data_IF_210454900826
#
_entry.id   IF_210454900826
#
_cell.length_a   1.000
_cell.length_b   1.000
_cell.length_c   1.000
_cell.angle_alpha   90.00
_cell.angle_beta   90.00
_cell.angle_gamma   90.00
#
_symmetry.space_group_name_H-M   'P 1'
#
loop_
_entity.id
_entity.type
_entity.pdbx_description
1 polymer ?
#
# COMPACT_ATOMS: atom_id res chain seq x y z
N UNK A 1 -12.89 2.31 -7.56
CA UNK A 1 -12.65 2.89 -6.24
C UNK A 1 -13.06 1.74 -4.65
N UNK A 2 -14.17 1.54 -4.93
CA UNK A 2 -14.29 0.30 -4.00
C UNK A 2 -13.04 -0.74 -3.48
N UNK A 3 -12.69 -1.26 -4.80
CA UNK A 3 -11.36 -2.57 -4.97
C UNK A 3 -10.26 -1.62 -4.49
N UNK A 4 -10.39 -0.43 -4.70
CA UNK A 4 -8.74 0.56 -4.10
C UNK A 4 -9.13 0.44 -3.06
N UNK A 5 -9.90 0.75 -2.07
CA UNK A 5 -9.80 0.58 -0.10
C UNK A 5 -10.20 -0.77 -0.36
N UNK A 6 -10.41 -1.68 -0.75
CA UNK A 6 -10.52 -3.51 -0.13
C UNK A 6 -9.20 -3.81 -0.28
N UNK A 7 -8.49 -3.14 -1.08
CA UNK A 7 -6.74 -3.72 -1.37
C UNK A 7 -6.39 -2.75 -0.25
N UNK A 8 -6.23 -1.64 0.20
CA UNK A 8 -5.53 -1.32 0.77
C UNK A 8 -5.53 -1.50 2.15
N UNK A 9 -7.04 -1.66 2.35
CA UNK A 9 -6.97 -2.44 4.18
C UNK A 9 -6.97 -3.72 4.25
N UNK A 10 -6.09 -4.54 3.30
CA UNK A 10 -5.62 -5.31 3.40
C UNK A 10 -3.86 -5.72 3.49
N UNK A 11 -3.60 -4.41 3.09
CA UNK A 11 -2.30 -4.07 3.56
C UNK A 11 -1.97 -3.44 4.82
N UNK A 12 -2.19 -2.54 5.00
CA UNK A 12 -2.78 -1.41 6.18
C UNK A 12 -4.29 -1.78 6.81
N UNK A 13 -3.99 -2.28 8.24
CA UNK A 13 -5.17 -2.48 8.99
C UNK A 13 -5.52 -1.16 10.02
N UNK A 14 -4.55 -0.07 9.87
CA UNK A 14 -5.08 1.07 10.38
C UNK A 14 -5.52 1.92 9.17
N UNK A 15 -7.23 2.07 10.07
CA UNK A 15 -8.04 2.63 8.36
C UNK A 15 -8.07 4.59 8.56
N UNK A 16 -6.65 4.76 9.74
CA UNK A 16 -6.78 6.34 9.54
C UNK A 16 -5.59 6.78 8.58
N UNK A 17 -4.44 5.15 8.89
CA UNK A 17 -3.59 5.37 7.40
C UNK A 17 -3.83 5.10 5.59
N UNK A 18 -5.14 4.41 5.88
CA UNK A 18 -5.45 4.12 4.63
C UNK A 18 -6.01 5.74 3.76
N UNK A 19 -7.00 5.77 4.94
CA UNK A 19 -7.55 7.18 4.78
C UNK A 19 -6.45 8.66 4.33
N UNK A 20 -5.44 8.82 5.22
CA UNK A 20 -4.21 9.42 4.94
C UNK A 20 -3.63 8.86 3.42
N UNK A 21 -3.17 8.17 3.49
CA UNK A 21 -2.38 7.52 1.51
C UNK A 21 -3.68 7.83 1.30
N UNK A 22 -4.84 7.43 0.72
CA UNK A 22 -5.73 7.47 0.17
C UNK A 22 -6.00 9.30 -0.82
N UNK A 23 -6.03 10.00 0.66
CA UNK A 23 -6.74 11.30 -0.03
C UNK A 23 -5.65 12.24 0.04
N UNK A 24 -4.10 11.99 0.59
CA UNK A 24 -3.51 13.26 1.68
C UNK A 24 -1.92 12.75 0.64
N UNK A 25 -1.63 11.58 0.82
CA UNK A 25 -0.39 11.05 0.40
C UNK A 25 -0.33 10.68 -1.02
N UNK A 26 0.68 11.91 -2.03
CA UNK A 26 0.93 11.22 -3.71
C UNK A 26 1.44 10.16 -4.11
N UNK A 27 1.12 9.12 -4.73
CA UNK A 27 1.88 8.08 -5.33
C UNK A 27 3.09 8.57 -6.16
N UNK A 28 4.27 8.18 -6.38
CA UNK A 28 5.22 8.01 -7.17
C UNK A 28 5.24 6.87 -8.46
N UNK A 29 4.94 7.40 -9.39
CA UNK A 29 6.02 8.78 -10.29
C UNK A 29 4.99 9.39 -10.27
N UNK A 30 3.69 9.15 -10.44
CA UNK A 30 2.61 10.44 -10.78
C UNK A 30 2.07 11.48 -9.62
N UNK A 31 2.76 11.65 -8.74
CA UNK A 31 2.60 12.84 -8.22
C UNK A 31 1.17 13.35 -7.29
N UNK A 32 0.41 12.38 -7.75
CA UNK A 32 -1.01 12.46 -7.40
C UNK A 32 -1.57 11.32 -6.36
N UNK A 33 -2.56 11.87 -5.61
CA UNK A 33 -3.10 10.62 -4.84
C UNK A 33 -3.82 9.70 -5.44
N UNK A 34 -4.07 8.63 -4.69
CA UNK A 34 -4.97 7.74 -4.87
C UNK A 34 -6.32 8.09 -5.59
N UNK A 35 -7.15 8.93 -4.65
CA UNK A 35 -8.30 9.69 -4.72
C UNK A 35 -8.10 10.07 -6.56
N UNK A 36 -7.51 10.80 -6.69
CA UNK A 36 -6.72 11.80 -7.92
C UNK A 36 -6.80 11.21 -9.16
N UNK A 37 -5.99 10.15 -8.64
CA UNK A 37 -5.86 9.00 -9.84
C UNK A 37 -7.04 8.03 -10.38
N UNK A 38 -7.80 7.31 -9.34
CA UNK A 38 -9.56 7.06 -9.42
C UNK A 38 -10.09 7.86 -10.49
N UNK A 39 -10.07 9.47 -9.60
CA UNK A 39 -11.33 10.21 -10.42
C UNK A 39 -11.36 10.55 -11.87
N UNK A 40 -9.30 10.32 -11.96
CA UNK A 40 -9.30 10.62 -13.34
C UNK A 40 -9.37 9.70 -14.54
N UNK A 41 -10.00 8.41 -14.00
CA UNK A 41 -10.03 7.34 -14.56
C UNK A 41 -8.85 6.40 -14.50
N UNK A 42 -7.78 6.61 -13.41
CA UNK A 42 -6.86 5.83 -13.71
C UNK A 42 -6.40 4.62 -12.59
N UNK A 43 -7.60 4.55 -11.91
CA UNK A 43 -7.73 3.74 -11.06
C UNK A 43 -6.83 2.39 -10.84
N UNK A 44 -6.53 1.82 -11.91
CA UNK A 44 -6.31 0.32 -12.60
C UNK A 44 -4.41 0.94 -12.01
N UNK A 45 -3.94 1.71 -12.20
CA UNK A 45 -2.43 2.03 -12.09
C UNK A 45 -2.10 1.97 -10.11
N UNK A 46 -3.70 2.87 -9.65
CA UNK A 46 -3.38 2.38 -8.62
C UNK A 46 -3.78 0.63 -7.77
N UNK A 47 -4.17 -0.13 -8.54
CA UNK A 47 -4.70 -1.35 -7.96
C UNK A 47 -3.41 -1.87 -8.22
N UNK A 48 -2.46 -1.74 -9.16
CA UNK A 48 -1.28 -2.56 -9.87
C UNK A 48 -0.19 -1.38 -8.83
N UNK A 49 0.03 -0.83 -8.47
CA UNK A 49 0.77 0.10 -7.25
C UNK A 49 0.79 -1.37 -6.10
N UNK A 50 -0.82 -0.99 -5.51
CA UNK A 50 -1.10 -1.63 -4.60
C UNK A 50 -0.78 -3.59 -4.44
N UNK A 51 -1.22 -4.05 -5.84
CA UNK A 51 -0.28 -5.29 -5.76
C UNK A 51 1.08 -5.59 -5.77
N UNK A 52 1.52 -4.56 -6.09
CA UNK A 52 3.17 -4.56 -5.82
C UNK A 52 3.27 -4.88 -4.19
N UNK A 53 2.76 -3.57 -3.37
CA UNK A 53 2.99 -3.81 -1.89
C UNK A 53 2.89 -5.08 -1.60
N UNK A 54 1.61 -5.66 -1.75
CA UNK A 54 1.13 -6.90 -1.38
C UNK A 54 2.25 -7.80 -1.53
N UNK A 55 2.78 -7.89 -3.10
CA UNK A 55 3.91 -8.82 -3.46
C UNK A 55 5.40 -8.46 -2.55
N UNK A 56 5.53 -7.64 -2.72
CA UNK A 56 7.11 -7.09 -1.43
C UNK A 56 7.10 -7.01 -0.20
N UNK A 57 5.82 -7.39 0.54
CA UNK A 57 5.40 -7.78 1.27
C UNK A 57 5.29 -9.09 2.03
N UNK A 58 4.75 -10.01 0.87
CA UNK A 58 5.25 -11.13 1.07
C UNK A 58 6.31 -11.86 0.83
N UNK A 59 7.19 -11.41 -0.23
CA UNK A 59 8.40 -11.71 -0.25
C UNK A 59 9.39 -11.11 0.78
N UNK A 60 9.49 -10.16 1.83
CA UNK A 60 10.26 -10.30 2.66
C UNK A 60 9.82 -10.58 4.32
N UNK A 61 8.51 -11.50 3.98
CA UNK A 61 8.21 -12.62 4.88
C UNK A 61 8.80 -13.58 4.50
N UNK A 62 9.35 -14.11 3.50
CA UNK A 62 9.94 -15.23 3.10
C UNK A 62 11.37 -15.73 3.32
N UNK A 63 11.86 -15.91 5.00
CA UNK A 63 13.00 -16.31 5.07
C UNK A 63 13.07 -17.38 5.91
N UNK A 64 13.37 -18.20 4.27
CA UNK A 64 13.63 -19.69 4.68
C UNK A 64 14.96 -19.58 4.90
N UNK A 65 15.71 -19.58 5.65
CA UNK A 65 16.76 -20.20 6.95
C UNK A 65 16.71 -19.23 7.90
N UNK A 66 15.96 -19.98 8.91
CA UNK A 66 16.55 -19.84 10.45
C UNK A 66 16.96 -19.27 11.17
N UNK A 67 16.34 -17.72 10.93
CA UNK A 67 16.58 -16.78 12.55
C UNK A 67 15.60 -16.04 12.46
N UNK A 68 15.11 -15.77 13.65
CA UNK A 68 13.55 -14.86 14.06
C UNK A 68 14.88 -13.47 14.21
N UNK A 69 14.93 -12.49 13.34
CA UNK A 69 15.00 -11.24 13.38
C UNK A 69 13.04 -10.58 14.45
N UNK A 70 14.02 -9.59 14.87
CA UNK A 70 12.92 -8.99 16.20
C UNK A 70 11.63 -8.42 15.21
N UNK A 71 10.76 -8.77 15.43
CA UNK A 71 9.20 -7.94 14.28
C UNK A 71 9.45 -6.66 14.92
N UNK A 72 10.02 -5.52 15.01
CA UNK A 72 9.79 -3.95 15.42
C UNK A 72 8.07 -3.93 14.44
N UNK A 73 7.41 -3.23 15.37
CA UNK A 73 6.10 -2.64 14.93
C UNK A 73 6.15 -2.12 13.26
N UNK A 74 5.63 -2.99 11.99
CA UNK A 74 5.68 -2.68 11.08
C UNK A 74 5.35 -1.26 10.58
N UNK A 75 6.00 -0.55 9.95
CA UNK A 75 6.21 0.89 9.99
C UNK A 75 4.82 1.00 8.53
N UNK A 76 3.51 1.60 8.85
CA UNK A 76 2.65 1.68 7.68
C UNK A 76 2.62 1.60 6.21
N UNK A 77 2.71 0.53 6.05
CA UNK A 77 3.67 -0.07 4.66
C UNK A 77 3.06 0.61 3.36
N UNK A 78 1.52 0.47 3.41
CA UNK A 78 1.31 1.21 2.55
C UNK A 78 2.03 3.29 2.69
N UNK A 79 2.13 3.49 3.39
CA UNK A 79 3.14 4.86 3.03
C UNK A 79 4.68 5.16 2.51
N UNK A 80 4.86 3.81 3.26
CA UNK A 80 6.35 3.20 2.90
C UNK A 80 6.77 3.30 1.68
N UNK A 81 5.43 3.06 0.71
CA UNK A 81 6.11 2.83 -1.09
C UNK A 81 4.99 3.71 -1.45
N UNK A 82 4.69 4.72 -0.59
CA UNK A 82 3.90 5.69 -1.86
C UNK A 82 4.67 7.18 -2.28
#
# INVERSE_FOLDING_TARGET
MLDILSLADRIEADRAAVWEWFFRTPIWPHGRTAFELAQSGRGDEVIAFLDGVLRDSHESGANIDGVPVPRGRVRDPILAHA
#
